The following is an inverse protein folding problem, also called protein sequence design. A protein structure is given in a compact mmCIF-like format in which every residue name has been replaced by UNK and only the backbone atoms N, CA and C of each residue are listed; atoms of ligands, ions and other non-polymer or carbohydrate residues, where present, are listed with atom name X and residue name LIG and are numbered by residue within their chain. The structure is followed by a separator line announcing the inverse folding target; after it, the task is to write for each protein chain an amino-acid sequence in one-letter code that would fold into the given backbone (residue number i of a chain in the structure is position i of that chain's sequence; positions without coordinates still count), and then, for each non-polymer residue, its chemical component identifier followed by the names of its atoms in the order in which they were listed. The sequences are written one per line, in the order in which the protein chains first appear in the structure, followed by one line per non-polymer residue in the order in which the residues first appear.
data_IF_940946244540
#
_entry.id   IF_940946244540
#
_cell.length_a   1.000
_cell.length_b   1.000
_cell.length_c   1.000
_cell.angle_alpha   90.00
_cell.angle_beta   90.00
_cell.angle_gamma   90.00
#
_symmetry.space_group_name_H-M   'P 1'
#
loop_
_entity.id
_entity.type
_entity.pdbx_description
1 polymer ?
#
# COMPACT_ATOMS: atom_id res chain seq x y z
N UNK A 1 -3.50 17.23 -14.96
CA UNK A 1 -4.17 17.42 -14.22
C UNK A 1 -3.86 16.06 -12.79
N UNK A 2 -3.53 16.71 -11.80
CA UNK A 2 -2.97 16.19 -10.54
C UNK A 2 -4.81 15.77 -10.44
N UNK A 3 -5.20 14.40 -10.36
CA UNK A 3 -6.37 14.14 -9.45
C UNK A 3 -5.73 13.67 -8.34
N UNK A 4 -6.28 14.62 -6.92
CA UNK A 4 -6.11 14.46 -5.68
C UNK A 4 -6.57 13.12 -5.80
N UNK A 5 -5.65 12.15 -5.50
CA UNK A 5 -6.30 10.68 -5.47
C UNK A 5 -6.53 10.67 -3.87
N UNK A 6 -7.68 10.20 -3.65
CA UNK A 6 -8.12 10.73 -2.14
C UNK A 6 -8.04 9.53 -1.66
N UNK A 7 -7.70 9.37 -0.70
CA UNK A 7 -7.59 8.41 0.84
C UNK A 7 -8.89 7.17 0.36
N UNK A 8 -8.30 5.78 0.25
CA UNK A 8 -9.29 4.78 -0.08
C UNK A 8 -9.34 3.44 0.66
N UNK A 9 -9.95 2.91 1.33
CA UNK A 9 -10.25 1.77 1.59
C UNK A 9 -9.98 0.69 0.67
N UNK A 10 -9.56 -0.77 1.24
CA UNK A 10 -9.00 -1.65 0.64
C UNK A 10 -9.31 -2.83 1.84
N UNK A 11 -10.04 -4.22 1.11
CA UNK A 11 -10.43 -5.26 1.68
C UNK A 11 -9.29 -5.70 2.42
N UNK A 12 -8.90 -6.76 3.45
CA UNK A 12 -8.39 -7.46 3.81
C UNK A 12 -8.04 -8.52 3.51
N UNK A 13 -6.81 -8.95 2.20
CA UNK A 13 -6.60 -10.50 1.99
C UNK A 13 -5.52 -10.69 1.83
N UNK A 14 -5.25 -11.98 2.03
CA UNK A 14 -4.35 -13.13 2.51
C UNK A 14 -2.96 -12.33 1.89
N UNK A 15 -1.75 -11.81 2.58
CA UNK A 15 -0.51 -11.77 1.66
C UNK A 15 -0.48 -9.97 1.86
N UNK A 16 -1.86 -9.32 1.73
CA UNK A 16 -1.38 -7.84 1.88
C UNK A 16 -0.84 -7.48 2.86
N UNK A 17 -1.84 -8.29 3.83
CA UNK A 17 -1.06 -7.35 5.32
C UNK A 17 -0.02 -7.78 5.73
N UNK A 18 0.72 -8.34 4.92
CA UNK A 18 2.41 -8.32 5.09
C UNK A 18 3.05 -6.96 4.09
N UNK A 19 2.51 -7.32 3.02
CA UNK A 19 3.12 -5.77 2.03
C UNK A 19 3.24 -4.45 2.57
N UNK A 20 1.88 -3.90 3.49
CA UNK A 20 1.75 -2.98 4.24
C UNK A 20 2.44 -3.09 5.24
N UNK A 21 3.07 -3.79 5.89
CA UNK A 21 3.59 -3.74 7.07
C UNK A 21 5.35 -3.10 6.72
N UNK A 22 5.45 -3.72 5.53
CA UNK A 22 6.87 -3.28 4.56
C UNK A 22 6.82 -1.75 4.10
N UNK A 23 5.73 -1.76 3.51
CA UNK A 23 5.07 0.17 2.92
C UNK A 23 5.46 0.96 4.34
N UNK A 24 4.65 0.50 5.40
CA UNK A 24 4.79 1.20 6.37
C UNK A 24 6.34 1.52 7.15
N UNK A 25 6.97 0.69 7.25
CA UNK A 25 8.74 0.73 7.29
C UNK A 25 9.01 1.36 6.37
N UNK A 26 9.13 1.40 5.24
CA UNK A 26 9.61 2.28 4.23
C UNK A 26 9.39 3.71 3.47
N UNK A 27 8.04 3.98 4.10
CA UNK A 27 7.57 5.06 4.03
C UNK A 27 6.62 5.90 5.27
N UNK A 28 7.32 6.08 6.04
CA UNK A 28 7.24 7.05 7.40
C UNK A 28 5.77 8.24 7.25
N UNK A 29 5.14 8.17 5.83
CA UNK A 29 4.29 9.76 5.54
C UNK A 29 2.87 8.57 5.09
N UNK A 30 3.03 7.12 4.95
CA UNK A 30 1.95 6.14 4.47
C UNK A 30 1.54 5.79 6.13
N UNK A 31 0.07 6.09 6.35
CA UNK A 31 -0.49 5.49 7.41
C UNK A 31 -1.83 4.70 6.57
N UNK A 32 -1.65 3.74 7.34
CA UNK A 32 -2.57 2.43 7.16
C UNK A 32 -3.20 2.06 8.54
N UNK A 33 -4.81 2.54 8.07
CA UNK A 33 -5.34 1.84 9.52
C UNK A 33 -5.98 0.78 9.18
N UNK A 34 -6.06 -0.11 10.67
CA UNK A 34 -6.74 -1.42 10.25
C UNK A 34 -8.17 -1.31 10.99
N UNK A 35 -9.31 -1.34 10.56
CA UNK A 35 -10.73 -1.34 10.98
C UNK A 35 -11.25 -2.59 11.06
N UNK A 36 -10.32 -4.03 11.35
CA UNK A 36 -10.72 -5.27 11.71
C UNK A 36 -10.66 -6.25 10.07
N UNK A 37 -11.81 -5.71 9.04
CA UNK A 37 -11.45 -6.07 7.99
C UNK A 37 -11.49 -5.33 6.86
N UNK A 38 -11.27 -4.21 6.61
CA UNK A 38 -10.41 -3.27 5.92
C UNK A 38 -8.93 -2.40 6.24
N UNK A 39 -8.49 -1.69 5.63
CA UNK A 39 -7.40 -1.39 5.54
C UNK A 39 -7.42 0.01 5.21
N UNK A 40 -7.80 1.23 5.94
CA UNK A 40 -7.77 2.64 5.20
C UNK A 40 -6.59 3.33 4.97
N UNK A 41 -6.47 3.81 3.81
CA UNK A 41 -5.21 4.36 3.78
C UNK A 41 -5.28 5.98 3.64
N UNK A 42 -4.25 6.83 4.34
CA UNK A 42 -4.41 8.33 4.02
C UNK A 42 -4.04 8.78 2.58
N UNK A 43 -2.87 8.21 1.90
CA UNK A 43 -2.82 8.22 0.64
C UNK A 43 -3.68 7.85 -0.13
N UNK A 44 -3.30 8.15 -1.55
CA UNK A 44 -4.23 7.53 -2.81
C UNK A 44 -3.76 6.39 -3.34
N UNK A 45 -4.11 5.94 -4.61
CA UNK A 45 -4.15 4.77 -4.91
C UNK A 45 -2.84 5.01 -5.58
N UNK A 46 -2.61 6.03 -6.43
CA UNK A 46 -1.39 6.08 -7.34
C UNK A 46 -0.36 6.05 -5.97
N UNK A 47 0.08 6.78 -5.30
CA UNK A 47 1.08 7.24 -4.69
C UNK A 47 1.00 5.51 -3.64
N UNK A 48 0.03 4.93 -3.15
CA UNK A 48 0.09 3.55 -2.72
C UNK A 48 0.81 2.70 -3.67
N UNK A 49 0.33 2.53 -4.81
CA UNK A 49 1.27 2.02 -6.14
C UNK A 49 2.56 2.19 -6.05
N UNK A 50 2.83 3.30 -6.33
CA UNK A 50 4.47 3.72 -6.17
C UNK A 50 5.16 2.98 -4.64
N UNK A 51 4.46 3.49 -3.43
CA UNK A 51 5.29 2.69 -2.82
C UNK A 51 5.54 1.50 -2.42
N UNK A 52 4.03 0.41 -3.06
CA UNK A 52 4.50 -0.80 -3.26
C UNK A 52 5.15 -0.99 -4.32
N UNK A 53 5.41 -0.76 -5.03
CA UNK A 53 6.37 -1.36 -6.32
C UNK A 53 7.80 -0.68 -5.99
N UNK A 54 8.42 0.49 -5.37
CA UNK A 54 9.66 0.52 -4.66
C UNK A 54 9.67 -0.21 -3.97
N UNK A 55 9.02 -0.71 -2.68
CA UNK A 55 9.14 -1.44 -1.54
C UNK A 55 9.27 -3.03 -2.29
N UNK A 56 8.70 -3.40 -3.43
CA UNK A 56 8.76 -4.51 -3.72
C UNK A 56 10.40 -4.77 -4.65
N UNK A 57 10.70 -3.80 -5.33
CA UNK A 57 11.73 -3.67 -5.89
C UNK A 57 13.04 -3.06 -4.58
N UNK A 58 12.62 -2.44 -4.06
CA UNK A 58 13.99 -2.33 -2.57
C UNK A 58 14.22 -3.90 -1.68
N UNK A 59 12.93 -4.94 -1.65
CA UNK A 59 13.51 -6.25 -1.22
C UNK A 59 13.36 -7.37 -2.17
N UNK A 60 14.14 -6.68 -3.32
CA UNK A 60 14.27 -7.78 -4.64
C UNK A 60 12.79 -8.54 -4.73
N UNK A 61 11.75 -8.50 -4.40
CA UNK A 61 10.46 -9.17 -4.83
C UNK A 61 9.73 -9.16 -5.73
N UNK A 62 9.43 -10.05 -6.76
CA UNK A 62 8.98 -10.28 -7.84
C UNK A 62 7.50 -10.85 -8.26
N UNK A 63 6.31 -10.02 -8.08
CA UNK A 63 5.25 -10.48 -7.87
C UNK A 63 4.86 -11.27 -9.81
N UNK A 64 4.53 -12.43 -9.79
CA UNK A 64 4.40 -12.90 -10.85
C UNK A 64 2.86 -12.38 -11.87
N UNK A 65 3.25 -11.77 -12.91
CA UNK A 65 1.71 -11.89 -13.52
C UNK A 65 0.81 -12.88 -13.08
N UNK A 66 -0.60 -12.03 -12.76
CA UNK A 66 -1.85 -13.27 -13.34
C UNK A 66 -2.20 -13.12 -14.62
#
# INVERSE_FOLDING_TARGET
MHTKDKPFEMEKTFGLGVLLKLIKKNYGNIIISDTGNKFISNVGLSEMRDAVESTLRAHNICLKPN
#
